data_IF_377164428987
#
_entry.id   IF_377164428987
#
_cell.length_a   1.000
_cell.length_b   1.000
_cell.length_c   1.000
_cell.angle_alpha   90.00
_cell.angle_beta   90.00
_cell.angle_gamma   90.00
#
_symmetry.space_group_name_H-M   'P 1'
#
loop_
_entity.id
_entity.type
_entity.pdbx_description
1 polymer ?
#
# COMPACT_ATOMS: atom_id res chain seq x y z
N UNK A 1 16.75 -4.35 10.90
CA UNK A 1 15.61 -3.43 10.37
C UNK A 1 14.41 -4.16 10.38
N UNK A 2 13.28 -3.01 10.41
CA UNK A 2 12.20 -3.71 10.28
C UNK A 2 11.52 -3.67 8.94
N UNK A 3 10.56 -4.83 8.84
CA UNK A 3 9.96 -5.02 7.66
C UNK A 3 8.91 -3.85 7.29
N UNK A 4 8.26 -2.92 8.10
CA UNK A 4 7.37 -2.07 8.18
C UNK A 4 7.93 -0.49 8.42
N UNK A 5 8.95 -0.23 8.20
CA UNK A 5 9.97 0.91 8.72
C UNK A 5 9.73 2.43 8.24
N UNK A 6 8.90 2.13 6.88
CA UNK A 6 8.46 3.01 6.04
C UNK A 6 6.99 3.13 6.11
N UNK A 7 6.49 4.57 5.97
CA UNK A 7 4.92 4.99 5.78
C UNK A 7 5.15 5.72 4.04
N UNK A 8 4.43 5.23 3.39
CA UNK A 8 3.89 6.23 2.22
C UNK A 8 2.94 6.79 2.79
N UNK A 9 2.78 7.97 1.97
CA UNK A 9 1.31 9.03 1.76
C UNK A 9 1.23 8.71 0.59
N UNK A 10 -0.04 8.56 0.67
CA UNK A 10 -1.07 8.14 -0.31
C UNK A 10 -2.31 9.34 -0.60
N UNK A 11 -2.10 10.17 -1.82
CA UNK A 11 -3.45 11.10 -2.11
C UNK A 11 -4.33 10.51 -2.88
N UNK A 12 -5.62 10.35 -2.38
CA UNK A 12 -6.87 9.99 -2.91
C UNK A 12 -6.81 10.93 -4.36
N UNK A 13 -6.85 10.53 -5.66
CA UNK A 13 -7.64 11.27 -7.13
C UNK A 13 -8.84 12.30 -6.95
N UNK A 14 -9.48 11.45 -6.19
CA UNK A 14 -11.15 12.03 -6.36
C UNK A 14 -11.84 13.11 -5.15
N UNK A 15 -10.70 13.58 -4.04
CA UNK A 15 -10.55 13.91 -3.42
C UNK A 15 -9.42 14.95 -2.48
N UNK A 16 -8.20 14.55 -3.16
CA UNK A 16 -7.13 14.86 -2.94
C UNK A 16 -6.67 15.09 -1.77
N UNK A 17 -7.23 14.50 -1.06
CA UNK A 17 -6.78 13.90 0.88
C UNK A 17 -5.94 12.29 0.83
N UNK A 18 -4.95 12.92 1.81
CA UNK A 18 -3.91 11.85 2.32
C UNK A 18 -4.36 11.17 3.23
N UNK A 19 -3.48 10.02 2.72
CA UNK A 19 -3.53 8.84 3.77
C UNK A 19 -2.88 7.58 3.76
N UNK A 20 -1.99 7.40 4.88
CA UNK A 20 -1.14 6.70 5.27
C UNK A 20 -1.09 5.27 4.81
N UNK A 21 0.05 4.64 4.45
CA UNK A 21 0.23 3.10 4.14
C UNK A 21 1.48 2.76 3.97
N UNK A 22 1.86 1.31 4.73
CA UNK A 22 3.06 1.02 4.93
C UNK A 22 3.66 0.36 4.00
N UNK A 23 4.52 0.49 3.68
CA UNK A 23 6.06 0.17 2.45
C UNK A 23 6.77 -0.89 3.19
N UNK A 24 6.23 -2.35 2.23
CA UNK A 24 6.86 -3.37 3.42
C UNK A 24 8.40 -3.55 2.07
N UNK A 25 9.60 -3.40 3.35
CA UNK A 25 10.67 -3.93 2.78
C UNK A 25 11.84 -5.44 3.13
N UNK A 26 12.25 -5.64 2.74
CA UNK A 26 12.95 -7.08 3.02
C UNK A 26 13.92 -7.66 2.12
N UNK A 27 15.00 -8.37 2.66
CA UNK A 27 16.09 -8.42 2.23
C UNK A 27 15.82 -9.31 1.02
N UNK A 28 14.55 -10.47 0.92
CA UNK A 28 13.62 -11.17 0.25
C UNK A 28 12.28 -11.03 -0.31
N UNK A 29 12.04 -11.60 -1.37
CA UNK A 29 10.68 -11.11 -1.44
C UNK A 29 9.51 -12.20 -0.69
N UNK A 30 10.44 -13.31 -0.29
CA UNK A 30 9.48 -14.74 0.73
C UNK A 30 9.23 -13.70 2.04
N UNK A 31 9.99 -12.49 2.45
CA UNK A 31 10.00 -12.29 3.60
C UNK A 31 8.95 -10.61 3.95
N UNK A 32 8.53 -10.30 2.67
CA UNK A 32 7.08 -9.52 2.60
C UNK A 32 6.26 -10.25 2.20
N UNK A 33 6.57 -11.65 1.89
CA UNK A 33 5.11 -12.71 1.38
C UNK A 33 4.00 -12.82 2.51
N UNK A 34 2.40 -12.36 1.94
CA UNK A 34 1.23 -12.37 3.02
C UNK A 34 1.34 -11.11 3.91
N UNK A 35 2.33 -9.94 3.96
CA UNK A 35 2.50 -8.95 4.72
C UNK A 35 1.45 -8.20 4.09
N UNK A 36 0.14 -7.32 5.05
CA UNK A 36 -0.76 -6.62 4.65
C UNK A 36 -0.62 -5.08 5.40
N UNK A 37 -0.88 -4.16 4.86
CA UNK A 37 -1.46 -3.02 5.83
C UNK A 37 -3.11 -2.65 5.71
N UNK A 38 -3.67 -2.18 6.52
CA UNK A 38 -4.83 -1.23 6.67
C UNK A 38 -5.11 0.35 7.05
N UNK A 39 -5.26 0.81 6.64
CA UNK A 39 -5.38 2.31 7.04
C UNK A 39 -6.81 2.61 7.20
N UNK A 40 -6.95 3.46 8.48
CA UNK A 40 -8.55 4.29 9.21
C UNK A 40 -8.17 5.24 7.77
N UNK A 41 -9.82 5.49 7.75
CA UNK A 41 -10.60 6.40 6.86
C UNK A 41 -10.50 7.33 7.92
N UNK A 42 -10.83 6.99 8.92
CA UNK A 42 -11.13 8.50 9.87
C UNK A 42 -10.20 9.31 10.76
N UNK A 43 -8.78 8.20 10.64
CA UNK A 43 -7.59 8.46 11.87
C UNK A 43 -6.10 8.29 10.93
N UNK A 44 -4.99 8.84 11.33
CA UNK A 44 -3.73 8.73 11.00
C UNK A 44 -3.19 7.55 11.75
N UNK A 45 -3.86 6.16 10.80
CA UNK A 45 -3.52 5.04 11.57
C UNK A 45 -3.70 3.74 10.57
N UNK A 46 -2.75 3.02 10.53
CA UNK A 46 -1.99 1.80 9.91
C UNK A 46 -1.86 0.88 11.21
N UNK A 47 -2.34 -0.52 10.77
CA UNK A 47 -2.88 -1.62 10.95
C UNK A 47 -2.14 -2.52 10.20
N UNK A 48 -0.79 -2.74 10.70
CA UNK A 48 -0.17 -4.21 9.95
C UNK A 48 -0.77 -5.57 10.06
N UNK A 49 -0.67 -6.95 9.38
CA UNK A 49 -0.95 -7.79 9.65
C UNK A 49 -0.48 -8.77 8.82
N UNK A 50 -0.73 -9.81 8.44
CA UNK A 50 -0.63 -10.81 7.77
C UNK A 50 -1.75 -11.66 7.21
N UNK A 51 -2.18 -12.15 6.01
CA UNK A 51 -3.37 -12.82 5.23
C UNK A 51 -3.19 -14.18 5.95
N UNK A 52 -4.49 -14.84 6.49
CA UNK A 52 -4.95 -15.93 6.82
C UNK A 52 -4.46 -16.83 5.27
N UNK A 53 -4.68 -18.46 5.53
CA UNK A 53 -4.56 -19.17 4.31
C UNK A 53 -5.75 -19.14 3.49
N UNK A 54 -6.49 -19.28 4.19
CA UNK A 54 -8.19 -18.77 3.93
C UNK A 54 -8.27 -17.78 2.80
N UNK A 55 -7.95 -16.33 3.43
CA UNK A 55 -7.78 -15.44 2.69
C UNK A 55 -7.01 -15.68 1.24
N UNK A 56 -5.80 -15.88 1.22
CA UNK A 56 -5.26 -16.41 -0.05
C UNK A 56 -5.67 -17.27 -0.81
N UNK A 57 -6.60 -18.14 -0.39
CA UNK A 57 -7.37 -19.47 -1.03
C UNK A 57 -8.44 -18.87 -1.87
N UNK A 58 -9.20 -17.83 -1.02
CA UNK A 58 -10.60 -17.01 -0.97
C UNK A 58 -10.01 -16.04 -2.32
N UNK A 59 -9.11 -15.76 -2.28
CA UNK A 59 -8.05 -14.98 -3.59
C UNK A 59 -8.42 -15.54 -5.07
N UNK A 60 -7.82 -16.31 -4.74
CA UNK A 60 -7.68 -17.39 -5.73
C UNK A 60 -8.86 -17.76 -6.63
N UNK A 61 -10.10 -17.32 -6.29
CA UNK A 61 -11.44 -17.84 -6.49
C UNK A 61 -12.02 -16.74 -7.10
N UNK A 62 -11.65 -15.31 -7.39
CA UNK A 62 -11.58 -14.41 -8.01
C UNK A 62 -12.56 -13.55 -7.43
N UNK A 63 -12.56 -12.98 -5.89
CA UNK A 63 -12.38 -12.21 -5.13
C UNK A 63 -10.90 -11.64 -4.80
N UNK A 64 -11.37 -9.78 -4.46
CA UNK A 64 -9.99 -9.34 -4.50
C UNK A 64 -9.66 -9.56 -3.05
N UNK A 65 -8.21 -9.60 -3.03
CA UNK A 65 -7.54 -10.40 -1.55
C UNK A 65 -7.86 -9.11 -0.17
N UNK A 66 -7.89 -8.38 -1.08
CA UNK A 66 -8.07 -7.47 0.52
C UNK A 66 -9.44 -7.59 1.27
N UNK A 67 -10.19 -8.02 0.74
CA UNK A 67 -12.12 -8.18 1.36
C UNK A 67 -11.99 -8.97 2.53
N UNK A 68 -11.57 -9.97 2.58
CA UNK A 68 -11.96 -11.14 3.80
C UNK A 68 -10.79 -10.48 5.04
N UNK A 69 -9.41 -9.93 4.81
CA UNK A 69 -8.75 -9.00 5.87
C UNK A 69 -9.27 -7.89 6.22
N UNK A 70 -9.94 -7.48 5.30
CA UNK A 70 -10.63 -5.82 5.94
C UNK A 70 -11.90 -6.22 6.89
N UNK A 71 -12.37 -7.49 6.24
CA UNK A 71 -13.41 -7.87 7.26
C UNK A 71 -12.99 -8.14 8.96
N UNK A 72 -11.97 -9.16 8.77
CA UNK A 72 -11.61 -9.77 9.55
C UNK A 72 -11.11 -8.89 10.35
N UNK A 73 -9.96 -8.25 10.35
CA UNK A 73 -9.26 -7.39 11.10
C UNK A 73 -10.05 -5.79 11.77
N UNK A 74 -11.12 -5.50 11.01
CA UNK A 74 -12.72 -5.09 11.53
C UNK A 74 -13.17 -5.07 12.17
N UNK A 75 -13.78 -6.72 12.52
CA UNK A 75 -14.55 -7.38 13.19
C UNK A 75 -13.55 -7.74 14.64
N UNK A 76 -12.16 -8.03 14.98
CA UNK A 76 -11.30 -8.32 15.62
C UNK A 76 -11.23 -6.77 16.74
N UNK A 77 -11.21 -5.56 15.83
CA UNK A 77 -11.11 -4.45 16.50
C UNK A 77 -12.34 -3.65 17.01
N UNK A 78 -13.46 -4.12 16.35
CA UNK A 78 -14.96 -3.83 16.52
C UNK A 78 -14.79 -2.80 15.68
N UNK A 79 -14.36 -2.24 14.34
CA UNK A 79 -14.16 -1.02 13.76
C UNK A 79 -14.87 -1.91 12.48
N UNK A 80 -15.19 -0.45 11.46
CA UNK A 80 -15.45 -0.61 10.36
C UNK A 80 -15.09 0.34 8.83
N UNK A 81 -14.11 0.81 9.78
CA UNK A 81 -13.12 1.72 9.14
C UNK A 81 -11.78 1.76 8.26
N UNK A 82 -10.67 0.55 8.69
CA UNK A 82 -9.85 -0.11 8.20
C UNK A 82 -10.02 -0.66 6.88
N UNK A 83 -9.31 0.08 6.04
CA UNK A 83 -9.23 -0.61 4.28
C UNK A 83 -7.74 -0.45 4.15
N UNK A 84 -8.02 -1.72 3.00
CA UNK A 84 -6.39 -1.82 2.37
C UNK A 84 -6.22 -0.91 1.12
N UNK A 85 -5.14 -0.05 0.67
CA UNK A 85 -4.71 0.79 0.09
C UNK A 85 -3.76 -0.72 -0.69
N UNK A 86 -4.92 -1.02 -1.51
CA UNK A 86 -4.58 -2.25 -2.61
C UNK A 86 -3.40 -1.85 -4.18
N UNK A 87 -2.44 -2.35 -4.50
CA UNK A 87 -2.37 -1.88 -5.53
C UNK A 87 -3.00 -2.40 -6.65
N UNK A 88 -3.40 -1.68 -7.35
CA UNK A 88 -4.33 -1.80 -8.51
C UNK A 88 -3.77 -2.07 -9.83
N UNK A 89 -2.99 -1.21 -10.36
CA UNK A 89 -2.11 -0.95 -11.47
C UNK A 89 -0.88 -0.33 -10.97
N UNK A 90 -0.41 -0.18 -12.10
CA UNK A 90 1.36 -0.12 -12.43
C UNK A 90 1.47 0.30 -14.07
N UNK A 91 1.41 1.79 -14.41
CA UNK A 91 1.74 2.15 -15.41
C UNK A 91 3.30 2.76 -15.78
N UNK A 92 4.23 2.26 -16.76
CA UNK A 92 4.87 2.34 -17.24
C UNK A 92 5.12 3.13 -18.62
N UNK A 93 6.08 4.19 -18.59
CA UNK A 93 6.42 5.05 -19.58
C UNK A 93 7.22 4.31 -20.81
N UNK A 94 6.44 3.60 -21.48
CA UNK A 94 7.16 2.31 -22.29
C UNK A 94 7.52 3.43 -23.12
N UNK A 95 8.81 3.54 -23.30
CA UNK A 95 9.94 3.78 -24.74
C UNK A 95 10.68 3.18 -24.88
N UNK A 96 10.49 2.92 -26.07
CA UNK A 96 11.90 1.54 -26.29
C UNK A 96 13.05 1.68 -26.50
N UNK A 97 13.75 1.54 -25.09
CA UNK A 97 14.93 1.80 -24.98
C UNK A 97 16.05 0.88 -25.74
N UNK A 98 15.59 0.27 -26.63
CA UNK A 98 16.08 -0.70 -27.44
C UNK A 98 17.47 0.16 -28.47
N UNK A 99 18.87 -0.47 -27.78
CA UNK A 99 19.79 0.51 -28.56
C UNK A 99 20.28 1.39 -28.35
N UNK A 100 19.53 1.83 -26.90
CA UNK A 100 20.28 3.06 -26.22
C UNK A 100 21.63 2.79 -25.19
N UNK A 101 22.96 3.77 -24.90
CA UNK A 101 24.03 3.33 -23.99
C UNK A 101 22.70 3.29 -22.46
N UNK A 102 23.36 2.60 -21.26
CA UNK A 102 23.11 2.74 -20.10
C UNK A 102 22.97 4.01 -19.53
N UNK A 103 24.05 5.09 -20.16
CA UNK A 103 23.85 6.60 -19.39
C UNK A 103 22.55 6.95 -20.05
N UNK A 104 22.17 6.57 -21.51
CA UNK A 104 21.02 7.13 -22.03
C UNK A 104 19.73 7.04 -21.77
N UNK A 105 19.61 5.26 -20.94
CA UNK A 105 18.48 4.73 -20.23
C UNK A 105 18.36 5.78 -19.24
N UNK A 106 19.26 6.35 -18.25
CA UNK A 106 19.18 6.78 -17.47
C UNK A 106 18.95 8.27 -17.24
N UNK A 107 18.92 8.87 -18.08
CA UNK A 107 18.57 10.60 -18.72
C UNK A 107 16.78 10.40 -18.99
N UNK A 108 16.50 9.04 -19.43
CA UNK A 108 15.06 8.92 -19.91
C UNK A 108 14.35 7.79 -19.05
N UNK A 109 14.72 7.72 -18.21
CA UNK A 109 14.37 6.89 -17.12
C UNK A 109 12.95 7.39 -16.57
N UNK A 110 11.84 7.42 -16.61
CA UNK A 110 10.98 7.75 -15.73
C UNK A 110 10.33 6.43 -15.11
N UNK A 111 10.42 6.49 -13.73
CA UNK A 111 9.82 6.12 -12.51
C UNK A 111 8.39 5.47 -12.74
N UNK A 112 8.15 4.03 -12.86
CA UNK A 112 6.88 3.68 -12.87
C UNK A 112 5.57 4.58 -12.14
N UNK A 113 4.35 4.79 -12.51
CA UNK A 113 3.52 5.21 -11.81
C UNK A 113 2.30 3.61 -10.95
N UNK A 114 2.26 3.88 -9.96
CA UNK A 114 2.32 3.07 -8.78
C UNK A 114 0.17 3.23 -8.35
N UNK A 115 -0.57 2.81 -9.23
CA UNK A 115 -1.65 3.16 -8.59
C UNK A 115 -2.26 2.44 -7.54
N UNK A 116 -2.66 2.67 -6.23
CA UNK A 116 -3.39 1.96 -5.28
C UNK A 116 -4.91 2.45 -5.23
N UNK A 117 -5.35 1.49 -4.71
CA UNK A 117 -7.16 1.68 -4.63
C UNK A 117 -7.24 3.06 -3.48
N UNK A 118 -8.07 3.72 -3.72
CA UNK A 118 -8.71 4.65 -2.89
C UNK A 118 -9.42 4.37 -1.85
N UNK A 119 -8.93 4.40 -0.37
CA UNK A 119 -9.49 4.12 0.65
C UNK A 119 -11.02 4.89 0.93
N UNK A 120 -11.07 6.05 0.48
CA UNK A 120 -11.87 6.81 0.63
C UNK A 120 -13.51 6.30 -0.26
N UNK A 121 -13.20 6.48 -1.83
CA UNK A 121 -13.96 6.37 -2.63
C UNK A 121 -13.91 4.78 -3.08
N UNK A 122 -14.95 4.30 -3.77
CA UNK A 122 -14.72 2.86 -4.34
C UNK A 122 -14.57 3.13 -5.63
N UNK A 123 -13.71 2.33 -6.20
CA UNK A 123 -13.63 2.37 -8.16
C UNK A 123 -12.53 4.19 -8.43
N UNK A 124 -11.93 4.37 -7.16
CA UNK A 124 -11.01 5.50 -7.58
C UNK A 124 -9.61 4.69 -7.43
N UNK A 125 -8.64 5.62 -7.51
CA UNK A 125 -7.36 5.59 -7.62
C UNK A 125 -6.82 6.70 -6.17
N UNK A 126 -5.29 6.26 -6.18
CA UNK A 126 -4.79 7.14 -5.13
C UNK A 126 -3.20 6.90 -5.44
N UNK A 127 -1.97 7.67 -5.54
CA UNK A 127 -1.13 8.14 -5.89
C UNK A 127 0.04 8.16 -4.51
N UNK A 128 1.00 7.85 -4.91
CA UNK A 128 2.11 8.02 -3.74
C UNK A 128 2.55 9.93 -3.79
N UNK A 129 2.40 10.35 -2.63
CA UNK A 129 2.68 11.90 -2.68
C UNK A 129 3.96 12.03 -2.02
N UNK A 130 4.43 11.39 -0.95
CA UNK A 130 5.33 11.41 0.36
C UNK A 130 5.71 10.37 0.62
N UNK A 131 7.20 9.93 1.16
CA UNK A 131 7.77 8.89 2.37
C UNK A 131 7.88 9.70 3.83
N UNK A 132 7.84 9.23 4.58
CA UNK A 132 8.68 9.45 5.66
C UNK A 132 8.60 7.93 6.33
N UNK A 133 9.33 8.46 7.91
CA UNK A 133 10.13 7.16 8.73
C UNK A 133 8.80 6.32 9.23
N UNK A 134 8.61 5.07 10.10
CA UNK A 134 7.65 4.98 11.08
C UNK A 134 7.77 5.92 12.15
N UNK A 135 8.62 6.31 12.78
CA UNK A 135 9.04 7.09 13.82
C UNK A 135 8.87 8.82 13.64
N UNK A 136 8.75 9.27 12.35
CA UNK A 136 8.25 10.47 12.17
C UNK A 136 6.92 10.88 12.41
N UNK A 137 6.07 9.71 11.40
CA UNK A 137 5.23 9.26 11.34
C UNK A 137 4.15 9.13 12.68
N UNK A 138 4.63 8.53 14.06
CA UNK A 138 4.32 8.34 15.31
C UNK A 138 4.77 9.41 16.02
N UNK A 139 5.96 10.21 15.86
CA UNK A 139 6.25 11.57 16.28
C UNK A 139 4.81 12.67 15.52
N UNK A 140 4.42 12.37 14.68
CA UNK A 140 3.45 13.43 13.81
C UNK A 140 1.67 12.76 14.35
N UNK A 141 1.82 12.16 15.61
CA UNK A 141 0.06 11.90 15.97
C UNK A 141 -0.04 10.81 15.24
N UNK A 142 0.85 10.22 14.17
CA UNK A 142 0.28 8.77 13.92
C UNK A 142 0.16 7.52 14.67
N UNK A 143 -0.52 6.62 14.02
CA UNK A 143 -0.51 5.17 15.08
C UNK A 143 0.16 4.00 13.98
N UNK A 144 1.12 3.35 14.45
CA UNK A 144 0.95 2.40 13.66
C UNK A 144 1.09 0.83 14.78
N UNK A 145 0.20 -0.10 14.36
CA UNK A 145 0.05 -1.37 15.04
C UNK A 145 0.35 -2.38 14.44
N UNK A 146 0.22 -3.50 15.17
CA UNK A 146 0.36 -4.67 14.25
C UNK A 146 -0.03 -5.78 15.25
N UNK A 147 -1.06 -6.36 14.31
CA UNK A 147 -1.78 -7.52 14.60
C UNK A 147 -1.55 -8.73 14.56
#
# INVERSE_FOLDING_TARGET
>A
MAIYDTIIWLQSQSNGKLFPAVQFTADTDMATSGWVSLTSVERPEVVVTTFTVDEVQAAGGGEPPYIGVEARVNAILGRHDLRVPWLVSVERDERPAAGVSFQDFLKTYRSPRLLYRDIFTPGSFAEKASTESREQFERGGGMVTRL
#
